data_IF_213653090458
#
_entry.id   IF_213653090458
#
_cell.length_a   1.000
_cell.length_b   1.000
_cell.length_c   1.000
_cell.angle_alpha   90.00
_cell.angle_beta   90.00
_cell.angle_gamma   90.00
#
_symmetry.space_group_name_H-M   'P 1'
#
loop_
_entity.id
_entity.type
_entity.pdbx_description
1 polymer ?
#
# COMPACT_ATOMS: atom_id res chain seq x y z
N UNK A 1 -71.75 -56.16 -38.24
CA UNK A 1 -72.09 -56.00 -37.22
C UNK A 1 -72.91 -56.44 -36.32
N UNK A 2 -72.73 -57.74 -35.32
CA UNK A 2 -73.79 -57.92 -34.28
C UNK A 2 -73.85 -57.08 -33.00
N UNK A 3 -75.01 -56.38 -32.84
CA UNK A 3 -75.23 -55.11 -31.87
C UNK A 3 -74.49 -55.82 -30.75
N UNK A 4 -73.80 -54.51 -30.41
CA UNK A 4 -72.82 -54.42 -29.01
C UNK A 4 -73.50 -55.09 -27.78
N UNK A 5 -73.54 -55.74 -27.41
CA UNK A 5 -74.35 -55.94 -25.91
C UNK A 5 -74.11 -54.86 -24.99
N UNK A 6 -74.64 -54.55 -24.00
CA UNK A 6 -74.84 -53.26 -22.98
C UNK A 6 -73.26 -53.04 -21.66
N UNK A 7 -72.64 -54.89 -22.08
CA UNK A 7 -71.49 -53.91 -21.04
C UNK A 7 -69.81 -54.23 -22.01
N UNK A 8 -70.14 -54.56 -23.21
CA UNK A 8 -69.21 -54.26 -24.61
C UNK A 8 -69.56 -52.88 -24.74
N UNK A 9 -70.25 -52.15 -24.68
CA UNK A 9 -70.43 -50.69 -24.99
C UNK A 9 -69.95 -50.13 -24.02
N UNK A 10 -70.39 -50.47 -22.46
CA UNK A 10 -69.77 -50.04 -21.40
C UNK A 10 -68.15 -49.52 -21.12
N UNK A 11 -67.39 -50.88 -21.19
CA UNK A 11 -66.16 -51.15 -21.60
C UNK A 11 -65.72 -50.66 -22.80
N UNK A 12 -66.25 -50.06 -23.85
CA UNK A 12 -66.14 -49.07 -24.90
C UNK A 12 -65.46 -47.64 -24.66
N UNK A 13 -66.59 -47.52 -23.90
CA UNK A 13 -66.78 -45.78 -23.37
C UNK A 13 -65.46 -46.01 -22.33
N UNK A 14 -65.38 -46.61 -21.08
CA UNK A 14 -64.32 -46.68 -20.35
C UNK A 14 -62.84 -46.82 -21.22
N UNK A 15 -62.65 -47.39 -21.85
CA UNK A 15 -61.46 -47.68 -22.66
C UNK A 15 -61.25 -46.35 -23.28
N UNK A 16 -62.55 -45.70 -24.16
CA UNK A 16 -62.24 -44.22 -25.11
C UNK A 16 -61.71 -43.25 -23.72
N UNK A 17 -62.53 -43.46 -23.27
CA UNK A 17 -62.19 -42.16 -21.77
C UNK A 17 -60.21 -42.41 -21.64
N UNK A 18 -60.29 -43.80 -21.03
CA UNK A 18 -59.03 -43.86 -20.43
C UNK A 18 -57.75 -43.59 -21.27
N UNK A 19 -58.07 -43.85 -22.78
CA UNK A 19 -57.28 -43.26 -23.56
C UNK A 19 -57.14 -42.09 -24.13
N UNK A 20 -58.45 -41.31 -23.64
CA UNK A 20 -57.91 -39.79 -23.35
C UNK A 20 -57.27 -39.51 -22.36
N UNK A 21 -57.20 -40.23 -21.29
CA UNK A 21 -56.79 -39.68 -20.25
C UNK A 21 -55.45 -39.94 -20.02
N UNK A 22 -54.51 -40.92 -20.82
CA UNK A 22 -53.44 -41.17 -21.33
C UNK A 22 -52.73 -40.20 -21.90
N UNK A 23 -53.64 -39.62 -22.88
CA UNK A 23 -53.00 -38.64 -24.23
C UNK A 23 -52.78 -37.21 -23.74
N UNK A 24 -54.04 -37.01 -22.51
CA UNK A 24 -53.80 -35.46 -21.79
C UNK A 24 -52.52 -35.33 -20.93
N UNK A 25 -52.76 -36.39 -20.26
CA UNK A 25 -51.70 -37.43 -19.17
C UNK A 25 -50.11 -36.83 -19.97
N UNK A 26 -49.94 -37.71 -21.07
CA UNK A 26 -48.61 -38.20 -21.79
C UNK A 26 -48.20 -36.05 -22.79
N UNK A 27 -49.17 -35.68 -22.73
CA UNK A 27 -49.20 -34.08 -23.31
C UNK A 27 -48.51 -33.25 -22.21
N UNK A 28 -49.26 -33.03 -21.07
CA UNK A 28 -48.47 -32.77 -20.32
C UNK A 28 -47.60 -33.00 -19.49
N UNK A 29 -46.94 -34.15 -19.82
CA UNK A 29 -45.72 -34.68 -19.63
C UNK A 29 -44.84 -33.99 -20.38
N UNK A 30 -44.82 -34.11 -21.80
CA UNK A 30 -44.26 -33.82 -23.16
C UNK A 30 -44.62 -32.06 -22.91
N UNK A 31 -45.07 -31.27 -22.12
CA UNK A 31 -45.35 -29.84 -22.42
C UNK A 31 -44.11 -29.43 -21.04
N UNK A 32 -44.06 -30.02 -20.13
CA UNK A 32 -43.29 -30.23 -19.12
C UNK A 32 -41.74 -30.61 -19.44
N UNK A 33 -41.80 -31.11 -20.42
CA UNK A 33 -40.04 -31.77 -21.22
C UNK A 33 -39.75 -30.57 -21.63
N UNK A 34 -40.42 -29.63 -22.46
CA UNK A 34 -39.41 -28.50 -23.39
C UNK A 34 -39.52 -26.98 -22.69
N UNK A 35 -38.16 -26.94 -22.38
CA UNK A 35 -37.77 -25.73 -22.39
C UNK A 35 -35.88 -26.20 -22.61
N UNK A 36 -35.52 -25.88 -23.98
CA UNK A 36 -34.64 -26.73 -24.59
C UNK A 36 -33.20 -25.40 -23.86
N UNK A 37 -32.56 -24.79 -22.99
CA UNK A 37 -31.45 -24.56 -23.05
C UNK A 37 -30.30 -25.25 -22.55
N UNK A 38 -29.98 -25.84 -21.43
CA UNK A 38 -29.09 -26.36 -20.61
C UNK A 38 -29.00 -28.04 -20.24
N UNK A 39 -29.36 -28.76 -21.25
CA UNK A 39 -29.05 -30.20 -21.00
C UNK A 39 -28.04 -30.93 -21.80
N UNK A 40 -26.83 -30.98 -20.93
CA UNK A 40 -25.64 -32.00 -21.45
C UNK A 40 -25.68 -33.08 -21.60
N UNK A 41 -26.20 -34.16 -22.96
CA UNK A 41 -26.34 -35.12 -22.64
C UNK A 41 -25.15 -35.96 -22.49
N UNK A 42 -25.06 -37.20 -21.19
CA UNK A 42 -24.28 -38.28 -21.07
C UNK A 42 -24.39 -39.15 -21.48
N UNK A 43 -23.69 -39.67 -22.33
CA UNK A 43 -24.40 -41.67 -22.87
C UNK A 43 -23.80 -41.94 -21.70
N UNK A 44 -25.33 -42.85 -21.10
CA UNK A 44 -25.54 -44.28 -20.61
C UNK A 44 -25.02 -45.54 -21.13
N UNK A 45 -24.45 -46.49 -20.21
CA UNK A 45 -23.95 -47.72 -20.58
C UNK A 45 -24.61 -48.82 -21.91
N UNK A 46 -25.82 -48.38 -21.97
CA UNK A 46 -26.70 -49.17 -22.87
C UNK A 46 -27.65 -47.73 -24.14
N UNK A 47 -27.02 -46.78 -24.24
CA UNK A 47 -27.56 -45.60 -25.20
C UNK A 47 -29.08 -45.02 -24.39
N UNK A 48 -29.54 -45.46 -22.93
CA UNK A 48 -30.40 -44.39 -22.71
C UNK A 48 -29.88 -43.23 -22.17
N UNK A 49 -30.47 -42.10 -22.59
CA UNK A 49 -30.00 -40.54 -22.17
C UNK A 49 -30.59 -40.43 -20.28
N UNK A 50 -29.02 -40.46 -19.69
CA UNK A 50 -29.74 -40.39 -17.89
C UNK A 50 -29.51 -38.46 -18.12
N UNK A 51 -31.14 -37.88 -17.47
CA UNK A 51 -31.43 -36.92 -18.22
C UNK A 51 -30.72 -36.13 -16.45
N UNK A 52 -29.90 -35.54 -16.26
CA UNK A 52 -29.79 -34.90 -14.50
C UNK A 52 -30.51 -33.50 -14.79
N UNK A 53 -30.82 -33.52 -14.18
CA UNK A 53 -31.25 -31.55 -13.57
C UNK A 53 -30.36 -30.83 -12.72
N UNK A 54 -28.97 -30.48 -13.15
CA UNK A 54 -27.76 -29.91 -12.78
C UNK A 54 -27.53 -28.81 -13.26
N UNK A 55 -28.32 -27.88 -13.80
CA UNK A 55 -28.00 -26.94 -14.30
C UNK A 55 -28.35 -25.86 -13.77
N UNK A 56 -29.03 -25.05 -12.97
CA UNK A 56 -29.17 -24.03 -12.43
C UNK A 56 -28.00 -23.95 -11.00
N UNK A 57 -28.38 -24.99 -10.16
CA UNK A 57 -27.93 -25.74 -9.35
C UNK A 57 -25.85 -25.40 -8.91
N UNK A 58 -26.10 -26.28 -10.29
CA UNK A 58 -24.36 -26.51 -10.21
C UNK A 58 -23.88 -24.82 -10.99
N UNK A 59 -24.24 -24.22 -11.66
CA UNK A 59 -23.92 -22.86 -12.03
C UNK A 59 -24.09 -22.22 -11.12
N UNK A 60 -25.04 -21.62 -9.94
CA UNK A 60 -25.17 -21.17 -8.73
C UNK A 60 -23.74 -21.70 -7.79
N UNK A 61 -23.64 -22.65 -8.20
CA UNK A 61 -22.44 -23.53 -6.97
C UNK A 61 -20.91 -23.04 -7.84
N UNK A 62 -20.86 -23.12 -9.42
CA UNK A 62 -19.44 -22.44 -10.06
C UNK A 62 -19.56 -20.91 -9.29
N UNK A 63 -20.48 -20.51 -9.62
CA UNK A 63 -20.61 -18.78 -9.10
C UNK A 63 -20.08 -18.78 -7.82
N UNK A 64 -20.43 -19.50 -6.94
CA UNK A 64 -20.05 -19.01 -5.56
C UNK A 64 -18.89 -19.68 -5.41
N UNK A 65 -18.54 -20.27 -5.92
CA UNK A 65 -16.92 -21.41 -5.96
C UNK A 65 -15.61 -20.50 -6.01
N UNK A 66 -16.16 -19.80 -7.45
CA UNK A 66 -15.33 -18.80 -8.56
C UNK A 66 -15.42 -17.20 -7.72
N UNK A 67 -16.11 -16.60 -6.44
CA UNK A 67 -16.02 -15.48 -5.81
C UNK A 67 -14.64 -15.10 -4.90
N UNK A 68 -14.34 -14.29 -5.76
CA UNK A 68 -13.01 -13.61 -4.67
C UNK A 68 -13.16 -13.34 -3.19
N UNK A 69 -14.45 -13.20 -2.92
CA UNK A 69 -14.70 -13.34 -1.63
C UNK A 69 -15.38 -14.89 -0.77
N UNK A 70 -15.09 -14.76 0.34
CA UNK A 70 -15.69 -15.78 1.61
C UNK A 70 -17.08 -15.76 0.96
N UNK A 71 -17.87 -16.67 0.76
CA UNK A 71 -19.31 -16.71 0.83
C UNK A 71 -19.41 -17.72 2.11
N UNK A 72 -20.42 -17.86 3.25
CA UNK A 72 -21.22 -18.55 3.88
C UNK A 72 -22.25 -18.52 4.44
N UNK A 73 -23.00 -20.02 4.69
CA UNK A 73 -24.20 -19.27 5.45
C UNK A 73 -24.04 -20.30 6.72
N UNK A 74 -24.57 -19.63 7.84
CA UNK A 74 -25.14 -19.89 9.38
C UNK A 74 -26.06 -20.49 9.78
N UNK A 75 -25.71 -20.94 10.78
CA UNK A 75 -27.25 -21.52 11.63
C UNK A 75 -27.53 -20.12 12.59
N UNK A 76 -28.95 -20.12 12.83
CA UNK A 76 -29.41 -19.20 14.28
C UNK A 76 -28.19 -18.67 15.39
N UNK A 77 -27.83 -20.08 15.54
CA UNK A 77 -26.26 -19.81 16.71
C UNK A 77 -25.30 -19.95 16.07
N UNK A 78 -25.16 -19.33 14.85
CA UNK A 78 -23.83 -19.02 14.47
C UNK A 78 -22.54 -20.08 14.02
N UNK A 79 -22.94 -21.42 13.54
CA UNK A 79 -22.79 -22.61 13.17
C UNK A 79 -22.24 -22.52 11.66
N UNK A 80 -21.09 -22.86 11.24
CA UNK A 80 -20.84 -22.61 9.54
C UNK A 80 -21.68 -23.88 8.80
N UNK A 81 -22.95 -23.44 7.93
CA UNK A 81 -23.67 -24.71 7.83
C UNK A 81 -22.99 -24.64 5.70
N UNK A 82 -21.96 -23.63 5.46
CA UNK A 82 -21.63 -23.90 4.11
C UNK A 82 -20.84 -22.40 4.27
N UNK A 83 -19.81 -22.85 3.10
CA UNK A 83 -18.76 -22.09 2.83
C UNK A 83 -18.02 -22.39 1.99
N UNK A 84 -17.51 -21.38 1.01
CA UNK A 84 -16.79 -21.80 -0.14
C UNK A 84 -15.28 -21.91 -0.07
N UNK A 85 -14.16 -22.28 -0.66
CA UNK A 85 -13.44 -22.56 -1.35
C UNK A 85 -12.24 -21.12 -0.57
N UNK A 86 -13.11 -20.27 -0.69
CA UNK A 86 -12.38 -18.17 -0.64
C UNK A 86 -12.85 -18.92 0.81
N UNK A 87 -13.49 -19.09 1.65
CA UNK A 87 -13.75 -18.47 3.51
C UNK A 87 -12.51 -19.64 3.99
N UNK A 88 -12.35 -20.46 3.42
CA UNK A 88 -11.05 -21.80 3.94
C UNK A 88 -9.86 -21.32 3.86
N UNK A 89 -9.49 -20.83 2.88
CA UNK A 89 -8.29 -20.14 2.15
C UNK A 89 -8.01 -18.88 3.14
N UNK A 90 -9.22 -17.96 3.31
CA UNK A 90 -8.52 -16.52 4.35
C UNK A 90 -8.54 -17.43 5.87
N UNK A 91 -9.68 -17.80 6.11
CA UNK A 91 -9.05 -19.04 7.56
C UNK A 91 -7.71 -19.65 7.73
N UNK A 92 -7.01 -20.08 6.38
CA UNK A 92 -5.75 -20.89 6.41
C UNK A 92 -6.54 -22.43 6.84
N UNK A 93 -7.65 -22.80 6.89
CA UNK A 93 -7.89 -23.85 7.50
C UNK A 93 -8.66 -25.49 6.17
N UNK A 94 -8.45 -26.26 5.97
CA UNK A 94 -9.36 -27.35 5.38
C UNK A 94 -10.60 -27.27 5.82
N UNK A 95 -11.97 -27.18 4.53
CA UNK A 95 -12.92 -26.79 4.48
C UNK A 95 -13.81 -27.41 5.70
N UNK A 96 -13.19 -28.84 5.70
CA UNK A 96 -14.03 -29.76 6.38
C UNK A 96 -13.58 -29.55 8.29
N UNK A 97 -12.91 -28.72 8.11
CA UNK A 97 -12.38 -28.19 9.97
C UNK A 97 -13.20 -27.09 9.56
N UNK A 98 -13.50 -26.16 8.71
CA UNK A 98 -14.55 -25.16 8.83
C UNK A 98 -15.90 -25.00 9.08
N UNK A 99 -16.26 -26.18 8.44
CA UNK A 99 -17.48 -26.82 8.26
C UNK A 99 -18.30 -27.11 9.83
N UNK A 100 -19.23 -27.08 10.09
CA UNK A 100 -20.03 -27.23 11.65
C UNK A 100 -19.15 -26.52 12.98
N UNK A 101 -18.09 -25.99 12.33
CA UNK A 101 -17.78 -25.07 13.62
C UNK A 101 -18.11 -23.54 14.02
N UNK A 102 -17.93 -23.16 14.65
CA UNK A 102 -18.62 -21.91 15.78
C UNK A 102 -17.87 -20.31 14.57
N UNK A 103 -18.35 -19.51 13.88
CA UNK A 103 -17.71 -18.48 13.43
C UNK A 103 -17.24 -18.06 14.40
N UNK A 104 -17.30 -18.05 15.43
CA UNK A 104 -16.59 -16.78 16.42
C UNK A 104 -14.94 -17.31 16.84
N UNK A 105 -14.93 -19.08 16.63
CA UNK A 105 -13.70 -19.02 17.00
C UNK A 105 -12.37 -18.97 15.66
N UNK A 106 -13.21 -18.13 14.70
CA UNK A 106 -12.29 -17.83 13.33
C UNK A 106 -12.35 -16.35 13.57
N UNK A 107 -12.91 -15.38 14.61
CA UNK A 107 -12.81 -14.09 14.55
C UNK A 107 -12.07 -14.25 15.79
N UNK A 108 -11.06 -12.20 15.44
CA UNK A 108 -10.24 -11.69 16.86
C UNK A 108 -11.24 -11.55 18.21
N UNK A 109 -10.70 -12.26 19.02
CA UNK A 109 -11.22 -11.82 20.46
C UNK A 109 -11.76 -10.49 20.61
N UNK A 110 -11.33 -9.39 20.01
CA UNK A 110 -11.47 -8.02 20.39
C UNK A 110 -13.13 -7.75 19.76
N UNK A 111 -13.17 -8.28 18.18
CA UNK A 111 -14.19 -8.10 17.59
C UNK A 111 -15.94 -9.16 17.42
N UNK A 112 -15.46 -9.94 18.09
CA UNK A 112 -16.80 -11.15 18.76
C UNK A 112 -17.82 -10.35 19.21
N UNK A 113 -18.45 -9.36 19.73
CA UNK A 113 -19.18 -8.47 20.61
C UNK A 113 -19.88 -7.64 19.05
N UNK A 114 -18.99 -7.41 18.00
CA UNK A 114 -19.10 -6.64 17.10
C UNK A 114 -20.03 -7.80 16.39
N UNK A 115 -19.74 -9.02 16.01
CA UNK A 115 -20.71 -10.00 14.84
C UNK A 115 -21.92 -10.54 15.80
N UNK A 116 -21.40 -10.41 17.08
CA UNK A 116 -23.09 -10.88 17.83
C UNK A 116 -23.85 -10.03 17.34
N UNK A 117 -23.25 -8.60 17.59
CA UNK A 117 -24.53 -6.86 16.88
C UNK A 117 -24.63 -7.20 15.26
N UNK A 118 -23.82 -8.42 14.68
CA UNK A 118 -24.52 -8.19 13.54
C UNK A 118 -25.77 -9.17 13.36
N UNK A 119 -25.30 -10.11 14.09
CA UNK A 119 -26.03 -11.58 13.37
C UNK A 119 -27.73 -11.26 14.69
N UNK A 120 -27.51 -10.25 15.50
CA UNK A 120 -29.00 -10.08 16.36
C UNK A 120 -29.85 -9.02 15.51
N UNK A 121 -28.95 -7.97 14.81
CA UNK A 121 -29.50 -6.65 13.66
C UNK A 121 -30.03 -7.11 12.41
N UNK A 122 -29.90 -8.06 12.12
CA UNK A 122 -29.85 -8.59 10.72
C UNK A 122 -31.42 -8.38 9.40
N UNK A 123 -32.17 -7.37 10.25
CA UNK A 123 -33.31 -6.63 9.48
C UNK A 123 -32.75 -5.68 9.36
N UNK A 124 -31.76 -4.86 9.36
CA UNK A 124 -31.36 -3.71 9.12
C UNK A 124 -30.64 -3.88 7.69
N UNK A 125 -30.72 -2.48 6.88
CA UNK A 125 -30.50 -2.31 5.13
C UNK A 125 -29.00 -2.28 5.39
N UNK A 126 -27.90 -1.80 6.36
CA UNK A 126 -26.74 -1.94 6.85
C UNK A 126 -25.73 -2.66 7.75
N UNK A 127 -26.22 -3.66 7.36
CA UNK A 127 -25.47 -4.78 8.61
C UNK A 127 -24.29 -5.22 8.04
N UNK A 128 -23.40 -4.53 8.09
CA UNK A 128 -21.84 -4.41 7.35
C UNK A 128 -20.80 -4.51 8.35
N UNK A 129 -19.49 -4.65 8.72
CA UNK A 129 -18.36 -4.62 9.27
C UNK A 129 -17.20 -4.86 8.78
N UNK A 130 -16.39 -4.30 9.45
CA UNK A 130 -14.83 -4.40 8.92
C UNK A 130 -14.68 -5.23 10.71
N UNK A 131 -14.03 -6.68 10.33
CA UNK A 131 -13.91 -7.40 11.71
C UNK A 131 -12.57 -8.34 11.07
N UNK A 132 -11.70 -8.59 11.54
CA UNK A 132 -10.61 -9.82 11.64
C UNK A 132 -10.90 -11.03 11.88
N UNK A 133 -10.11 -11.76 11.07
CA UNK A 133 -10.41 -12.82 11.09
C UNK A 133 -8.94 -13.59 11.60
N UNK A 134 -9.13 -14.56 12.37
CA UNK A 134 -7.67 -15.09 13.25
C UNK A 134 -7.92 -16.26 12.15
N UNK A 135 -6.42 -16.17 11.92
CA UNK A 135 -6.39 -17.58 10.83
C UNK A 135 -5.55 -18.65 11.50
N UNK A 136 -5.98 -20.12 10.99
CA UNK A 136 -5.30 -21.44 11.39
C UNK A 136 -3.77 -21.52 12.14
N UNK A 137 -2.98 -20.51 11.42
CA UNK A 137 -1.85 -20.07 11.32
C UNK A 137 -1.54 -19.13 12.84
N UNK A 138 -2.40 -18.53 13.00
CA UNK A 138 -2.27 -17.30 14.08
C UNK A 138 -2.17 -16.29 13.47
N UNK A 139 -2.04 -16.19 12.64
CA UNK A 139 -2.39 -14.35 11.31
C UNK A 139 -3.39 -14.12 11.81
N UNK A 140 -3.47 -12.71 11.86
CA UNK A 140 -4.92 -11.95 11.58
C UNK A 140 -5.32 -11.25 9.97
N UNK A 141 -6.45 -11.76 9.63
CA UNK A 141 -6.12 -10.89 8.11
C UNK A 141 -8.16 -10.57 8.46
N UNK A 142 -7.43 -8.87 7.78
CA UNK A 142 -8.53 -7.80 8.19
C UNK A 142 -9.57 -7.85 6.89
N UNK A 143 -10.88 -7.78 7.55
CA UNK A 143 -12.23 -8.59 6.83
C UNK A 143 -13.08 -7.25 6.53
N UNK A 144 -13.90 -7.43 5.29
CA UNK A 144 -15.21 -6.54 5.44
C UNK A 144 -16.39 -7.73 5.57
N UNK A 145 -17.11 -8.04 6.43
CA UNK A 145 -18.46 -8.49 6.61
C UNK A 145 -19.40 -7.86 6.19
N UNK A 146 -20.38 -8.61 5.28
CA UNK A 146 -21.63 -8.25 4.97
C UNK A 146 -22.83 -9.67 4.83
N UNK A 147 -23.65 -9.22 6.16
CA UNK A 147 -24.58 -10.32 6.54
C UNK A 147 -26.15 -9.85 6.10
N UNK A 148 -26.48 -10.94 5.66
CA UNK A 148 -28.24 -11.15 5.32
C UNK A 148 -28.88 -11.99 6.34
N UNK A 149 -29.87 -11.89 6.98
CA UNK A 149 -31.17 -12.54 7.33
C UNK A 149 -31.16 -13.83 5.90
N UNK A 150 -31.06 -14.58 6.19
CA UNK A 150 -31.88 -16.20 5.85
C UNK A 150 -33.12 -16.66 6.10
N UNK A 151 -34.27 -16.84 5.94
CA UNK A 151 -35.75 -17.87 6.09
C UNK A 151 -35.80 -18.04 4.96
N UNK A 152 -35.90 -19.53 5.09
CA UNK A 152 -36.45 -20.05 3.95
C UNK A 152 -37.29 -21.18 4.40
N UNK A 153 -38.39 -21.82 4.41
CA UNK A 153 -39.59 -22.36 4.51
C UNK A 153 -39.47 -22.53 6.08
N UNK A 154 -38.81 -23.58 7.19
CA UNK A 154 -38.59 -23.40 8.57
C UNK A 154 -37.04 -23.47 8.70
N UNK A 155 -36.21 -22.84 8.14
CA UNK A 155 -34.60 -23.01 8.22
C UNK A 155 -34.43 -21.54 8.56
N UNK A 156 -34.23 -20.71 10.12
CA UNK A 156 -34.17 -19.32 10.20
C UNK A 156 -32.16 -19.49 10.25
N UNK A 157 -31.51 -18.60 9.70
CA UNK A 157 -30.29 -18.44 9.51
C UNK A 157 -29.50 -17.30 8.68
N UNK A 158 -28.39 -16.85 8.94
CA UNK A 158 -27.67 -16.04 7.30
C UNK A 158 -27.02 -16.38 6.85
N UNK A 159 -26.87 -15.36 5.73
CA UNK A 159 -26.34 -15.48 4.41
C UNK A 159 -24.96 -14.24 5.06
N UNK A 160 -23.45 -15.03 4.38
CA UNK A 160 -22.32 -13.38 5.07
C UNK A 160 -21.74 -13.77 3.55
N UNK A 161 -21.29 -12.79 2.87
CA UNK A 161 -19.82 -12.25 2.25
C UNK A 161 -18.90 -12.01 3.11
N UNK A 162 -17.75 -12.52 2.80
CA UNK A 162 -16.57 -11.96 3.51
C UNK A 162 -15.57 -11.28 2.34
N UNK A 163 -15.15 -10.18 2.36
CA UNK A 163 -14.49 -9.64 1.56
C UNK A 163 -13.30 -9.20 2.23
N UNK A 164 -11.93 -9.59 1.24
CA UNK A 164 -10.52 -9.59 2.08
C UNK A 164 -9.82 -8.40 2.38
N UNK A 165 -9.53 -7.68 2.96
CA UNK A 165 -9.04 -6.29 3.14
C UNK A 165 -7.43 -5.87 3.12
N UNK A 166 -7.15 -7.32 2.73
CA UNK A 166 -5.29 -7.24 3.03
C UNK A 166 -4.60 -6.17 2.25
N UNK A 167 -5.17 -6.40 1.06
CA UNK A 167 -4.16 -5.75 0.01
C UNK A 167 -4.58 -4.33 0.19
N UNK A 168 -6.27 -3.76 0.56
CA UNK A 168 -6.67 -2.19 0.79
C UNK A 168 -5.69 -1.61 2.01
N UNK A 169 -5.54 -2.30 3.18
CA UNK A 169 -5.19 -1.98 4.33
C UNK A 169 -3.25 -2.03 4.06
N UNK A 170 -2.90 -2.56 3.29
CA UNK A 170 -1.19 -2.77 2.68
C UNK A 170 -1.14 -1.52 1.85
N UNK A 171 -1.75 -1.32 1.16
CA UNK A 171 -1.79 -0.07 0.14
C UNK A 171 -2.07 0.92 0.81
N UNK A 172 -2.85 1.17 1.63
CA UNK A 172 -2.91 2.48 2.32
C UNK A 172 -2.03 2.83 2.98
N UNK A 173 -1.47 1.44 4.07
CA UNK A 173 -0.11 1.85 4.86
C UNK A 173 1.01 2.22 4.30
N UNK A 174 1.21 1.87 2.59
CA UNK A 174 2.39 2.15 1.97
C UNK A 174 2.05 3.75 1.83
N UNK A 175 1.16 4.66 1.27
CA UNK A 175 0.57 5.84 1.28
C UNK A 175 1.22 6.66 2.45
N UNK A 176 0.55 6.15 3.51
CA UNK A 176 1.21 6.86 4.78
C UNK A 176 2.31 7.02 5.18
N UNK A 177 3.39 6.05 5.19
CA UNK A 177 4.56 6.22 4.87
C UNK A 177 5.48 6.66 3.33
N UNK A 178 4.90 6.71 2.67
CA UNK A 178 5.38 7.62 1.51
C UNK A 178 4.98 8.89 1.89
N UNK A 179 4.21 9.52 2.37
CA UNK A 179 3.58 10.56 3.00
C UNK A 179 3.77 11.54 3.62
N UNK A 180 4.73 10.46 4.94
CA UNK A 180 5.33 10.44 6.57
C UNK A 180 6.94 11.13 5.44
N UNK A 181 7.18 10.40 4.95
CA UNK A 181 9.08 10.64 4.01
C UNK A 181 8.67 12.49 3.46
N UNK A 182 7.78 12.14 2.77
CA UNK A 182 7.75 13.78 1.96
C UNK A 182 7.52 14.73 2.68
N UNK A 183 6.83 14.27 3.97
CA UNK A 183 6.78 15.80 5.26
C UNK A 183 7.55 15.41 5.95
N UNK A 184 9.08 14.63 6.06
CA UNK A 184 10.04 14.79 6.93
C UNK A 184 10.80 15.34 5.82
N UNK A 185 10.92 14.98 4.99
CA UNK A 185 12.20 15.74 3.52
C UNK A 185 11.84 17.20 3.44
N UNK A 186 10.85 17.63 3.49
CA UNK A 186 9.97 18.89 3.42
C UNK A 186 10.08 19.83 4.39
N UNK A 187 9.47 19.39 5.77
CA UNK A 187 10.05 20.18 7.08
C UNK A 187 11.75 20.06 7.40
N UNK A 188 12.32 18.72 7.02
CA UNK A 188 14.11 19.05 6.87
C UNK A 188 14.35 19.81 5.94
N UNK A 189 14.06 19.75 4.60
CA UNK A 189 14.38 21.25 3.70
C UNK A 189 14.11 22.77 4.40
N UNK A 190 13.02 22.91 4.70
CA UNK A 190 12.29 24.11 5.34
C UNK A 190 13.13 24.83 6.74
N UNK A 191 13.68 23.41 7.95
CA UNK A 191 14.55 23.61 8.61
C UNK A 191 15.75 24.34 7.90
N UNK A 192 16.50 23.73 6.96
CA UNK A 192 17.71 23.98 6.32
C UNK A 192 17.67 25.66 5.52
N UNK A 193 16.35 25.68 5.31
CA UNK A 193 16.24 27.45 5.00
C UNK A 193 16.47 27.94 5.93
N UNK A 194 15.34 27.72 7.05
CA UNK A 194 15.64 28.23 8.43
C UNK A 194 16.97 28.81 8.82
N UNK A 195 17.58 27.51 9.25
CA UNK A 195 19.04 27.29 10.01
C UNK A 195 19.87 28.11 9.09
N UNK A 196 20.06 28.50 6.85
CA UNK A 196 20.43 29.13 6.56
C UNK A 196 19.97 30.55 6.71
N UNK A 197 18.79 30.86 6.91
CA UNK A 197 18.33 32.57 6.91
C UNK A 197 18.66 32.90 8.51
N UNK A 198 18.95 32.29 9.70
CA UNK A 198 18.22 32.48 10.81
C UNK A 198 20.14 32.63 11.86
N UNK A 199 20.88 32.87 11.13
CA UNK A 199 22.56 33.33 11.30
C UNK A 199 23.23 34.16 11.14
N UNK A 200 22.68 35.24 10.36
CA UNK A 200 23.22 35.52 9.30
C UNK A 200 22.56 37.23 9.33
N UNK A 201 22.69 37.61 11.02
CA UNK A 201 22.25 38.87 10.80
C UNK A 201 23.89 39.24 11.92
N UNK A 202 23.83 38.54 13.12
CA UNK A 202 24.26 39.12 14.25
C UNK A 202 26.05 38.93 14.01
N UNK A 203 26.82 38.57 12.98
CA UNK A 203 28.24 37.93 12.96
C UNK A 203 28.82 38.75 11.99
N UNK A 204 28.12 39.27 10.65
CA UNK A 204 28.39 39.60 10.11
C UNK A 204 28.84 41.58 9.92
N UNK A 205 27.87 42.51 10.48
CA UNK A 205 27.58 43.37 11.25
C UNK A 205 28.63 43.81 12.41
N UNK A 206 29.11 42.83 13.16
CA UNK A 206 29.96 42.89 14.28
C UNK A 206 31.33 43.16 14.00
N UNK A 207 31.70 42.45 13.07
CA UNK A 207 33.16 42.55 11.75
C UNK A 207 33.55 43.12 10.50
N UNK A 208 32.29 44.07 10.27
CA UNK A 208 31.99 44.69 9.04
C UNK A 208 33.26 44.56 7.50
N UNK A 209 33.11 42.94 7.88
CA UNK A 209 33.27 42.72 6.27
C UNK A 209 32.47 42.46 5.48
N UNK A 210 32.93 43.06 4.28
CA UNK A 210 32.12 43.44 2.87
C UNK A 210 31.82 42.01 2.35
N UNK A 211 30.91 41.63 1.90
CA UNK A 211 30.95 40.42 1.02
C UNK A 211 31.71 40.25 -0.20
N UNK A 212 32.50 38.30 -0.31
CA UNK A 212 33.15 38.41 -0.71
C UNK A 212 33.42 38.66 -2.57
N UNK A 213 31.80 38.33 -2.87
CA UNK A 213 31.77 39.25 -4.20
C UNK A 213 31.79 40.51 -4.55
N UNK A 214 31.75 41.27 -3.44
CA UNK A 214 32.08 42.56 -3.77
C UNK A 214 33.54 43.28 -3.44
N UNK A 215 33.99 42.64 -2.70
CA UNK A 215 35.40 42.77 -2.33
C UNK A 215 36.47 42.33 -3.27
N UNK A 216 36.13 40.91 -3.35
CA UNK A 216 36.86 40.16 -4.45
C UNK A 216 36.43 39.73 -5.66
N UNK A 217 35.62 39.94 -6.50
CA UNK A 217 34.53 39.80 -7.64
C UNK A 217 35.96 38.52 -8.40
N UNK A 218 36.60 38.57 -8.69
CA UNK A 218 37.58 37.42 -9.29
C UNK A 218 37.85 36.29 -8.67
N UNK A 219 38.34 36.44 -7.65
CA UNK A 219 38.16 35.69 -6.31
C UNK A 219 36.92 34.42 -6.67
N UNK A 220 35.89 35.39 -6.45
CA UNK A 220 34.35 35.03 -5.82
C UNK A 220 34.11 34.00 -7.47
N UNK A 221 34.62 34.27 -8.43
CA UNK A 221 34.00 33.86 -9.80
C UNK A 221 34.81 32.61 -9.72
N UNK A 222 36.46 32.62 -9.30
CA UNK A 222 37.32 30.99 -9.36
C UNK A 222 36.62 30.32 -8.44
N UNK A 223 35.89 30.69 -7.07
CA UNK A 223 35.42 29.93 -5.99
C UNK A 223 33.90 29.01 -6.79
N UNK A 224 33.27 29.98 -7.50
CA UNK A 224 32.24 29.52 -8.35
C UNK A 224 32.26 28.39 -9.16
N UNK A 225 33.14 28.80 -9.91
CA UNK A 225 33.77 27.56 -10.87
C UNK A 225 34.36 26.58 -10.52
N UNK A 226 35.43 26.42 -9.07
CA UNK A 226 35.62 25.51 -8.70
C UNK A 226 34.66 24.35 -8.03
N UNK A 227 34.13 25.47 -7.00
CA UNK A 227 32.88 24.39 -6.81
C UNK A 227 31.74 23.98 -7.87
N UNK A 228 31.45 24.69 -8.85
CA UNK A 228 30.87 23.60 -9.74
C UNK A 228 31.93 22.53 -10.64
N UNK A 229 32.94 22.39 -10.80
CA UNK A 229 33.46 21.22 -11.09
C UNK A 229 33.45 20.12 -9.90
N UNK A 230 33.74 20.37 -8.43
CA UNK A 230 33.43 19.31 -7.16
C UNK A 230 32.05 18.71 -7.78
N UNK A 231 30.80 19.37 -8.14
CA UNK A 231 29.39 19.17 -8.68
C UNK A 231 30.04 18.26 -9.22
N UNK A 232 30.00 18.31 -10.68
CA UNK A 232 30.16 17.53 -11.77
C UNK A 232 31.18 16.64 -11.02
N UNK A 233 32.27 16.27 -10.62
CA UNK A 233 32.64 15.11 -10.09
C UNK A 233 31.96 14.80 -8.89
N UNK A 234 31.35 14.75 -8.00
CA UNK A 234 30.39 14.57 -7.09
C UNK A 234 29.17 13.60 -7.45
N UNK A 235 28.82 14.05 -8.84
CA UNK A 235 27.74 13.40 -10.20
C UNK A 235 28.31 12.66 -10.38
N UNK A 236 29.68 12.21 -10.99
CA UNK A 236 30.20 11.58 -11.74
C UNK A 236 30.67 10.10 -10.47
N UNK A 237 31.02 10.39 -9.62
CA UNK A 237 31.62 9.39 -8.34
C UNK A 237 29.96 8.67 -8.26
N UNK A 238 28.95 8.95 -7.98
CA UNK A 238 27.61 8.36 -7.80
C UNK A 238 27.39 7.83 -8.95
N UNK A 239 27.05 8.41 -10.50
CA UNK A 239 26.44 7.54 -11.45
C UNK A 239 27.71 6.25 -11.93
N UNK A 240 29.14 6.26 -11.33
CA UNK A 240 30.21 5.40 -12.00
C UNK A 240 30.73 4.88 -10.64
N UNK A 241 30.68 5.57 -9.69
CA UNK A 241 31.36 4.56 -8.27
C UNK A 241 31.92 4.52 -8.07
N UNK A 242 32.92 5.56 -8.63
CA UNK A 242 34.41 5.98 -8.79
C UNK A 242 35.06 6.77 -7.39
N UNK A 243 36.00 6.23 -6.75
CA UNK A 243 36.64 7.09 -5.74
C UNK A 243 36.97 8.65 -6.38
N UNK A 244 36.73 9.31 -5.81
CA UNK A 244 37.23 10.95 -5.96
C UNK A 244 37.76 11.65 -4.91
N UNK A 245 39.16 12.23 -4.68
CA UNK A 245 39.33 12.87 -3.54
C UNK A 245 37.97 14.12 -3.51
N UNK A 246 37.23 14.16 -3.14
CA UNK A 246 36.25 15.30 -3.14
C UNK A 246 36.41 15.98 -1.77
N UNK A 247 37.17 15.43 -0.79
CA UNK A 247 37.09 15.76 0.34
C UNK A 247 38.21 16.87 0.71
N UNK A 248 39.79 16.22 -0.08
CA UNK A 248 40.63 17.08 -0.48
C UNK A 248 40.60 18.90 -1.05
N UNK A 249 39.92 18.28 -2.02
CA UNK A 249 39.40 19.77 -2.86
C UNK A 249 38.46 20.55 -1.61
N UNK A 250 37.70 20.50 -1.18
CA UNK A 250 36.20 21.01 -0.07
C UNK A 250 37.57 21.58 0.71
N UNK A 251 38.88 20.76 1.19
CA UNK A 251 39.44 21.71 2.05
C UNK A 251 40.74 22.45 1.83
N UNK A 252 40.99 22.10 0.90
CA UNK A 252 41.67 23.44 -0.01
C UNK A 252 40.79 24.86 -0.21
N UNK A 253 39.74 23.95 -0.73
CA UNK A 253 39.06 25.18 -1.06
C UNK A 253 38.51 25.65 0.56
N UNK A 254 38.27 25.71 1.61
CA UNK A 254 37.92 25.81 2.63
C UNK A 254 38.68 26.78 3.25
N UNK A 255 40.56 26.20 2.73
CA UNK A 255 41.77 27.10 3.44
C UNK A 255 41.72 28.44 2.70
N UNK A 256 41.15 28.05 1.66
CA UNK A 256 41.17 29.52 0.68
C UNK A 256 40.68 30.37 1.05
N UNK A 257 39.16 29.91 0.99
CA UNK A 257 38.19 30.89 1.22
C UNK A 257 38.25 31.41 2.98
N UNK A 258 39.44 30.76 3.67
CA UNK A 258 39.44 31.00 5.39
C UNK A 258 40.60 32.24 5.41
N UNK A 259 41.37 31.83 4.13
CA UNK A 259 42.39 33.34 3.93
C UNK A 259 41.95 34.34 3.43
N UNK A 260 41.29 34.37 2.99
CA UNK A 260 40.03 35.43 2.49
C UNK A 260 39.20 36.35 3.14
N UNK A 261 39.12 35.50 4.56
CA UNK A 261 38.26 35.66 5.37
C UNK A 261 36.69 35.69 4.78
N UNK A 262 36.29 34.74 4.32
CA UNK A 262 35.25 34.64 3.45
C UNK A 262 34.68 33.64 4.93
N UNK A 263 33.04 34.02 4.94
CA UNK A 263 31.73 33.56 5.80
C UNK A 263 30.74 32.50 5.58
N UNK A 264 30.19 31.94 6.72
CA UNK A 264 29.34 30.77 6.05
C UNK A 264 28.61 31.62 4.52
N UNK A 265 28.18 32.87 5.31
CA UNK A 265 27.22 33.44 3.43
C UNK A 265 27.87 33.50 2.48
N UNK A 266 29.36 33.34 1.80
CA UNK A 266 30.01 33.73 0.75
C UNK A 266 30.24 32.30 0.35
N UNK A 267 30.08 31.00 1.24
CA UNK A 267 30.01 29.80 0.90
C UNK A 267 28.57 29.03 0.49
N UNK A 268 27.58 29.60 0.88
CA UNK A 268 26.32 29.47 0.31
C UNK A 268 25.87 30.44 -0.98
N UNK A 269 26.63 31.46 -0.73
CA UNK A 269 26.35 32.21 -2.22
C UNK A 269 27.05 31.66 -3.44
N UNK A 270 28.13 31.21 -3.29
CA UNK A 270 29.16 30.36 -4.46
C UNK A 270 28.09 29.17 -4.35
N UNK A 271 27.78 28.06 -3.54
CA UNK A 271 27.04 27.33 -3.97
C UNK A 271 25.38 27.59 -4.56
N UNK A 272 25.02 28.51 -4.45
CA UNK A 272 23.34 28.85 -4.85
C UNK A 272 23.77 29.54 -6.55
N UNK A 273 25.13 30.36 -6.86
CA UNK A 273 25.50 30.71 -7.63
C UNK A 273 25.24 29.51 -8.74
N UNK A 274 26.57 28.18 -8.48
CA UNK A 274 27.40 27.18 -9.24
C UNK A 274 25.43 26.59 -9.26
N UNK A 275 24.96 25.87 -8.64
CA UNK A 275 23.94 25.34 -8.98
C UNK A 275 22.81 25.85 -9.75
N UNK A 276 22.73 27.80 -9.70
CA UNK A 276 21.86 28.14 -10.54
C UNK A 276 22.24 27.88 -11.96
N UNK A 277 23.80 28.04 -12.21
CA UNK A 277 24.43 27.43 -13.92
C UNK A 277 24.15 26.14 -13.95
N UNK A 278 24.74 25.25 -12.92
CA UNK A 278 24.18 24.11 -13.96
C UNK A 278 22.79 23.30 -14.14
N UNK A 279 22.09 24.29 -13.14
CA UNK A 279 20.80 23.39 -13.49
C UNK A 279 20.04 24.38 -14.82
N UNK A 280 20.72 25.33 -15.01
CA UNK A 280 20.03 25.95 -16.77
C UNK A 280 20.65 25.07 -17.67
N UNK A 281 21.77 24.67 -17.44
CA UNK A 281 22.52 23.78 -18.97
C UNK A 281 22.32 22.47 -18.68
N UNK A 282 21.56 21.59 -17.61
CA UNK A 282 20.61 20.53 -17.47
C UNK A 282 19.43 20.10 -17.34
N UNK A 283 19.29 18.63 -17.97
CA UNK A 283 17.63 17.88 -17.76
C UNK A 283 17.08 18.14 -16.67
N UNK A 284 15.78 17.83 -16.42
CA UNK A 284 15.36 18.15 -14.67
C UNK A 284 15.92 16.95 -14.00
N UNK A 285 16.50 15.98 -14.44
CA UNK A 285 17.09 14.96 -13.64
C UNK A 285 18.30 15.14 -13.41
N UNK A 286 19.47 15.65 -14.05
CA UNK A 286 20.61 15.86 -13.91
C UNK A 286 20.54 17.09 -12.67
N UNK A 287 19.33 18.59 -12.86
CA UNK A 287 19.17 19.13 -12.37
C UNK A 287 19.15 18.90 -10.53
N UNK A 288 18.19 17.76 -10.43
CA UNK A 288 17.85 17.38 -9.02
C UNK A 288 18.88 16.95 -8.55
N UNK A 289 19.61 15.88 -9.58
CA UNK A 289 20.55 15.19 -8.71
C UNK A 289 21.75 16.19 -8.64
N UNK A 290 22.09 17.38 -9.06
CA UNK A 290 23.14 18.54 -8.39
C UNK A 290 22.56 19.23 -7.35
N UNK A 291 21.10 19.11 -7.14
CA UNK A 291 20.52 19.90 -5.96
C UNK A 291 20.55 18.74 -4.79
N UNK A 292 20.46 17.61 -5.13
CA UNK A 292 20.46 16.25 -3.73
C UNK A 292 22.35 16.56 -3.43
N UNK A 293 23.09 16.32 -4.36
CA UNK A 293 24.84 16.18 -3.96
C UNK A 293 25.16 17.26 -3.15
N UNK A 294 24.84 18.84 -3.65
CA UNK A 294 25.11 20.11 -3.62
C UNK A 294 24.64 20.34 -2.23
N UNK A 295 24.08 19.86 -1.93
CA UNK A 295 23.41 20.21 -0.20
C UNK A 295 25.02 19.20 0.95
N UNK A 296 24.64 18.12 0.02
CA UNK A 296 25.93 17.37 1.07
C UNK A 296 27.40 18.07 0.94
N UNK A 297 28.10 18.35 -0.42
CA UNK A 297 29.66 18.97 -0.16
C UNK A 297 29.11 20.57 0.59
N UNK A 298 28.06 21.53 0.58
CA UNK A 298 28.24 23.00 1.11
C UNK A 298 28.12 22.64 2.39
N UNK A 299 27.72 21.55 3.27
CA UNK A 299 27.86 21.45 4.76
C UNK A 299 29.07 20.80 4.95
N UNK A 300 29.89 20.49 4.10
CA UNK A 300 31.18 19.94 4.23
C UNK A 300 32.37 20.64 4.38
N UNK A 301 31.89 21.75 3.17
CA UNK A 301 32.76 23.00 3.27
C UNK A 301 32.93 23.97 4.02
N UNK A 302 31.48 24.31 4.67
CA UNK A 302 31.43 24.82 5.85
C UNK A 302 31.62 24.31 7.29
N UNK A 303 31.89 22.97 7.30
CA UNK A 303 32.63 21.94 8.17
C UNK A 303 33.87 22.06 7.92
N UNK A 304 34.75 21.87 7.19
CA UNK A 304 36.20 22.77 7.28
C UNK A 304 36.69 23.78 7.16
N UNK A 305 35.43 24.86 6.58
CA UNK A 305 35.65 26.29 6.96
C UNK A 305 35.77 26.81 8.26
N UNK A 306 35.04 26.26 9.14
CA UNK A 306 34.99 26.32 10.83
C UNK A 306 35.88 25.65 11.36
N UNK A 307 36.49 24.54 10.36
CA UNK A 307 37.80 23.58 11.38
C UNK A 307 39.10 24.87 10.86
N UNK A 308 39.14 25.68 10.14
CA UNK A 308 40.16 26.24 10.08
C UNK A 308 40.75 27.16 10.66
N UNK A 309 39.07 28.18 10.91
CA UNK A 309 39.04 29.58 12.29
C UNK A 309 39.09 28.81 13.58
N UNK A 310 38.48 27.74 13.83
CA UNK A 310 38.89 26.78 14.77
C UNK A 310 40.67 27.04 15.05
N UNK A 311 41.40 26.39 13.83
CA UNK A 311 42.28 25.64 14.66
C UNK A 311 43.54 27.50 14.67
N UNK A 312 43.03 28.33 13.46
CA UNK A 312 43.84 30.12 13.72
C UNK A 312 43.52 30.10 15.27
N UNK A 313 42.34 30.37 15.92
CA UNK A 313 41.91 30.82 17.19
C UNK A 313 42.51 30.28 18.45
N UNK A 314 43.03 28.71 17.82
CA UNK A 314 43.82 28.10 19.02
C UNK A 314 45.50 28.56 18.39
N UNK A 315 45.96 29.39 17.64
CA UNK A 315 47.38 29.41 17.28
C UNK A 315 47.29 31.48 18.47
N UNK A 316 46.23 31.78 17.98
CA UNK A 316 45.75 33.57 18.53
C UNK A 316 46.24 33.71 20.18
N UNK A 317 47.01 32.96 20.68
CA UNK A 317 47.10 32.73 22.55
C UNK A 317 48.63 33.13 22.06
N UNK A 318 49.22 34.29 22.42
CA UNK A 318 50.20 35.00 22.40
C UNK A 318 50.70 35.20 24.12
N UNK A 319 51.75 34.57 24.60
CA UNK A 319 52.22 34.66 25.88
C UNK A 319 52.93 35.83 25.85
N UNK A 320 52.75 36.18 27.14
CA UNK A 320 53.61 37.58 27.97
C UNK A 320 52.88 37.79 29.10
N UNK A 321 53.13 37.95 30.17
CA UNK A 321 54.36 39.11 30.77
C UNK A 321 55.32 37.66 31.82
N UNK A 322 56.62 38.14 31.41
CA UNK A 322 57.47 37.72 32.03
C UNK A 322 57.78 38.67 32.93
N UNK A 323 57.71 38.60 34.50
CA UNK A 323 58.38 39.68 35.32
C UNK A 323 59.24 38.89 36.15
N UNK A 324 60.49 39.36 36.00
CA UNK A 324 61.82 39.45 36.40
C UNK A 324 61.70 38.86 37.31
N UNK A 325 62.93 37.65 37.54
CA UNK A 325 63.61 37.86 38.72
C UNK A 325 64.84 38.87 38.89
N UNK A 326 64.56 39.62 40.25
CA UNK A 326 65.71 39.81 40.76
C UNK A 326 65.75 39.38 42.37
N UNK A 327 67.06 38.99 42.78
CA UNK A 327 67.08 38.38 44.07
C UNK A 327 67.84 39.94 44.57
N UNK A 328 68.07 39.17 46.31
CA UNK A 328 68.81 39.93 47.22
C UNK A 328 67.81 39.86 48.24
N UNK A 329 68.19 40.51 49.63
CA UNK A 329 68.64 39.25 50.27
C UNK A 329 70.57 39.79 50.17
#
# INVERSE_FOLDING_TARGET
MPPMTKTEQNLWHENQTLRQQLKEAEAVIQALRLDPAEALVIPGPQGEPVYSLIGAERQYRVFIEAMNEGALTLSSDGVILYGNNRLAELVRLPLEKVIGASIYQFVALGDEAKLRGLLTQSGAEDNRAEISLKAGDGSMVPCYFSIRSLVVDEFKGFCMVVTDLTELVAARLALEHVRQREQQEHEFHRLLKLAGAARSAVTAELFGLAPLRQNLPDMFEQFVKRYAQVLDLALEQRAYKVEHHLSEELQTMAEQLGFVKAGPRDVIEIHSVALTEKSRTSTSLKAQAYLEEGRLLVLELMGYLVSFYRNLAIWVKPGAVSKNAKTHG
#
